data_IF_392492281119
#
_entry.id   IF_392492281119
#
_cell.length_a   1.000
_cell.length_b   1.000
_cell.length_c   1.000
_cell.angle_alpha   90.00
_cell.angle_beta   90.00
_cell.angle_gamma   90.00
#
_symmetry.space_group_name_H-M   'P 1'
#
loop_
_entity.id
_entity.type
_entity.pdbx_description
1 polymer ?
#
# COMPACT_ATOMS: atom_id res chain seq x y z
N UNK A 1 4.31 18.69 -8.34
CA UNK A 1 3.44 19.76 -8.32
C UNK A 1 3.67 20.69 -9.05
N UNK A 2 4.47 20.44 -10.14
CA UNK A 2 4.63 21.69 -11.12
C UNK A 2 3.22 22.23 -11.85
N UNK A 3 2.67 21.06 -12.02
CA UNK A 3 1.50 21.32 -12.91
C UNK A 3 0.54 21.88 -12.85
N UNK A 4 0.37 22.07 -11.22
CA UNK A 4 -0.62 22.35 -10.21
C UNK A 4 0.15 24.06 -10.20
N UNK A 5 0.83 24.38 -9.87
CA UNK A 5 1.34 25.93 -9.84
C UNK A 5 1.30 26.47 -11.36
N UNK A 6 1.51 25.91 -12.12
CA UNK A 6 1.43 26.46 -13.60
C UNK A 6 -0.07 26.62 -13.60
N UNK A 7 -0.89 25.78 -13.45
CA UNK A 7 -2.31 26.51 -13.64
C UNK A 7 -2.85 27.56 -12.77
N UNK A 8 -2.00 27.77 -11.54
CA UNK A 8 -2.34 28.54 -10.74
C UNK A 8 -1.84 30.02 -11.38
N UNK A 9 -0.82 29.90 -11.51
CA UNK A 9 0.06 31.15 -12.39
C UNK A 9 -0.94 31.60 -13.45
N UNK A 10 -1.66 31.06 -14.38
CA UNK A 10 -2.31 31.19 -15.55
C UNK A 10 -3.89 31.74 -14.99
N UNK A 11 -3.93 31.24 -13.92
CA UNK A 11 -5.30 31.70 -13.42
C UNK A 11 -4.81 32.97 -12.89
N UNK A 12 -4.08 33.29 -12.11
CA UNK A 12 -3.79 34.45 -11.64
C UNK A 12 -3.29 35.48 -12.76
N UNK A 13 -3.08 35.03 -13.63
CA UNK A 13 -2.36 36.13 -14.97
C UNK A 13 -4.15 36.49 -15.77
N UNK A 14 -5.26 36.00 -15.73
CA UNK A 14 -6.66 36.05 -16.60
C UNK A 14 -6.83 37.87 -15.79
N UNK A 15 -7.36 38.54 -16.45
CA UNK A 15 -8.31 39.91 -16.09
C UNK A 15 -9.33 39.38 -15.61
N UNK A 16 -10.23 38.68 -15.96
CA UNK A 16 -11.63 38.57 -15.11
C UNK A 16 -11.70 37.21 -14.88
N UNK A 17 -11.45 37.03 -13.29
CA UNK A 17 -11.68 35.98 -12.68
C UNK A 17 -13.26 35.33 -12.54
N UNK A 18 -13.75 34.90 -13.67
CA UNK A 18 -15.39 34.60 -13.56
C UNK A 18 -15.73 33.27 -13.54
N UNK A 19 -14.66 32.39 -13.06
CA UNK A 19 -14.76 30.96 -12.30
C UNK A 19 -14.21 30.36 -11.30
N UNK A 20 -15.08 30.43 -10.47
CA UNK A 20 -14.98 29.55 -8.89
C UNK A 20 -13.76 28.26 -9.18
N UNK A 21 -12.58 27.58 -8.53
CA UNK A 21 -11.75 26.61 -8.74
C UNK A 21 -12.93 26.07 -7.52
N UNK A 22 -13.50 25.22 -8.25
CA UNK A 22 -14.87 23.96 -7.23
C UNK A 22 -13.67 22.46 -7.29
N UNK A 23 -12.31 22.27 -7.97
CA UNK A 23 -11.82 21.22 -7.53
C UNK A 23 -10.56 21.04 -8.83
N UNK A 24 -9.87 20.00 -8.29
CA UNK A 24 -8.41 19.43 -9.14
C UNK A 24 -8.89 19.10 -9.99
N UNK A 25 -10.35 19.03 -11.15
CA UNK A 25 -10.52 18.72 -12.22
C UNK A 25 -10.84 19.94 -13.01
N UNK A 26 -9.85 21.20 -12.70
CA UNK A 26 -9.41 22.02 -13.49
C UNK A 26 -8.00 22.61 -13.83
N UNK A 27 -7.17 21.82 -13.02
CA UNK A 27 -5.86 21.74 -12.92
C UNK A 27 -5.61 20.27 -14.25
N UNK A 28 -6.34 19.71 -14.47
CA UNK A 28 -6.22 18.35 -14.84
C UNK A 28 -4.95 18.59 -15.95
N UNK A 29 -5.52 19.56 -16.94
CA UNK A 29 -4.57 19.30 -18.32
C UNK A 29 -3.17 19.61 -18.02
N UNK A 30 -3.55 20.91 -17.06
CA UNK A 30 -1.58 20.72 -16.73
C UNK A 30 -1.19 20.14 -16.35
N UNK A 31 -1.84 19.42 -15.00
CA UNK A 31 -0.51 17.94 -14.78
C UNK A 31 -0.82 16.65 -15.70
N UNK A 32 -1.67 16.91 -16.51
CA UNK A 32 -1.31 15.46 -17.88
C UNK A 32 0.14 16.45 -18.65
N UNK A 33 -0.51 17.42 -19.59
CA UNK A 33 0.93 18.23 -20.07
C UNK A 33 2.47 18.04 -19.19
N UNK A 34 2.05 18.51 -17.96
CA UNK A 34 3.47 17.98 -17.33
C UNK A 34 4.38 17.01 -16.74
N UNK A 35 3.14 16.11 -16.67
CA UNK A 35 3.80 14.44 -17.08
C UNK A 35 3.68 14.02 -18.25
N UNK A 36 3.34 14.81 -19.21
CA UNK A 36 3.94 14.10 -20.86
C UNK A 36 5.50 14.76 -20.69
N UNK A 37 5.59 15.84 -20.58
CA UNK A 37 7.04 16.79 -20.92
C UNK A 37 8.00 15.74 -19.70
N UNK A 38 7.27 15.47 -18.77
CA UNK A 38 8.59 14.10 -17.70
C UNK A 38 8.38 13.33 -18.21
N UNK A 39 7.95 12.67 -18.98
CA UNK A 39 8.01 11.43 -19.91
C UNK A 39 9.03 11.75 -21.10
N UNK A 40 8.75 12.69 -21.94
CA UNK A 40 9.50 12.87 -22.79
C UNK A 40 10.96 13.35 -22.79
N UNK A 41 11.27 13.95 -21.06
CA UNK A 41 12.40 14.09 -20.68
C UNK A 41 12.75 12.78 -20.34
N UNK A 42 12.30 11.75 -19.82
CA UNK A 42 12.63 10.77 -19.34
C UNK A 42 13.44 10.09 -20.63
N UNK A 43 12.44 9.70 -21.48
CA UNK A 43 13.06 8.99 -23.07
C UNK A 43 14.88 9.24 -23.66
N UNK A 44 15.29 10.44 -23.22
CA UNK A 44 16.40 10.90 -23.43
C UNK A 44 17.63 10.67 -22.47
N UNK A 45 17.17 10.27 -21.44
CA UNK A 45 17.91 10.13 -20.35
C UNK A 45 17.95 8.34 -20.49
N UNK A 46 19.48 7.80 -20.78
CA UNK A 46 19.34 5.86 -20.67
C UNK A 46 18.78 5.35 -19.32
N UNK A 47 18.38 4.40 -19.80
CA UNK A 47 17.45 3.34 -18.77
C UNK A 47 18.14 3.13 -17.92
N UNK A 48 18.80 3.71 -16.97
CA UNK A 48 19.52 3.63 -15.16
C UNK A 48 18.55 4.62 -14.38
N UNK A 49 18.10 5.58 -14.93
CA UNK A 49 17.64 6.64 -14.22
C UNK A 49 15.71 6.47 -13.89
N UNK A 50 15.79 5.65 -14.96
CA UNK A 50 13.72 4.85 -14.76
C UNK A 50 13.78 3.78 -12.99
N UNK A 51 14.98 3.49 -12.58
CA UNK A 51 14.82 2.96 -11.12
C UNK A 51 14.76 4.07 -9.81
N UNK A 52 15.60 5.40 -10.38
CA UNK A 52 15.72 6.54 -9.04
C UNK A 52 15.02 7.51 -8.71
N UNK A 53 13.83 7.41 -9.80
CA UNK A 53 12.53 8.13 -9.50
C UNK A 53 11.22 7.47 -8.71
N UNK A 54 11.19 6.38 -8.63
CA UNK A 54 10.11 5.40 -7.75
C UNK A 54 9.78 6.10 -6.41
N UNK A 55 10.56 7.06 -5.70
CA UNK A 55 10.82 7.64 -4.48
C UNK A 55 10.96 7.05 -3.59
N UNK A 56 11.59 5.37 -3.48
CA UNK A 56 12.12 4.35 -2.38
C UNK A 56 13.37 3.95 -3.00
N UNK A 57 14.52 3.97 -1.60
CA UNK A 57 15.53 3.61 -1.90
C UNK A 57 15.39 2.26 -1.71
N UNK A 58 16.14 1.31 -2.55
CA UNK A 58 16.67 0.08 -2.71
C UNK A 58 16.73 -0.91 -1.35
N UNK A 59 17.77 0.11 -0.68
CA UNK A 59 18.34 0.02 0.94
C UNK A 59 16.93 0.12 1.84
N UNK A 60 16.15 1.22 1.53
CA UNK A 60 15.37 1.06 2.18
C UNK A 60 13.77 0.16 2.25
N UNK A 61 13.83 -0.26 0.76
CA UNK A 61 12.82 -1.44 0.62
C UNK A 61 13.52 -2.79 1.47
N UNK A 62 14.76 -2.63 1.67
CA UNK A 62 15.83 -3.98 1.91
C UNK A 62 15.53 -3.61 3.06
N UNK A 63 15.37 -2.90 4.09
CA UNK A 63 15.35 -2.57 5.76
C UNK A 63 14.02 -2.98 5.64
N UNK A 64 12.78 -2.43 5.32
CA UNK A 64 11.31 -3.21 5.80
C UNK A 64 11.36 -4.31 5.08
N UNK A 65 11.82 -4.95 4.25
CA UNK A 65 11.76 -6.34 4.60
C UNK A 65 12.25 -6.98 5.83
N UNK A 66 13.46 -6.48 6.27
CA UNK A 66 14.47 -7.22 6.43
C UNK A 66 13.43 -6.90 8.21
N UNK A 67 13.01 -5.86 8.43
CA UNK A 67 12.45 -5.76 9.36
C UNK A 67 10.21 -6.59 9.74
N UNK A 68 10.24 -6.42 8.78
CA UNK A 68 8.89 -7.28 8.77
C UNK A 68 9.29 -9.14 8.59
N UNK A 69 10.40 -9.48 8.55
CA UNK A 69 10.78 -10.64 8.39
C UNK A 69 11.27 -11.10 10.05
N UNK A 70 11.95 -9.98 10.60
CA UNK A 70 12.09 -10.41 11.92
C UNK A 70 11.13 -10.37 12.54
N UNK A 71 10.10 -9.67 12.59
CA UNK A 71 9.03 -9.49 13.13
C UNK A 71 7.54 -10.69 13.08
N UNK A 72 7.44 -11.13 11.84
CA UNK A 72 6.75 -12.43 12.05
C UNK A 72 7.70 -13.75 12.51
N UNK A 73 8.99 -13.43 12.80
CA UNK A 73 9.43 -14.59 13.02
C UNK A 73 9.36 -14.97 14.87
N UNK A 74 9.08 -13.59 15.16
CA UNK A 74 8.98 -13.61 16.20
C UNK A 74 7.49 -12.83 16.95
N UNK A 75 6.48 -13.44 15.78
CA UNK A 75 5.01 -13.20 16.25
C UNK A 75 4.70 -14.75 15.89
N UNK A 76 3.58 -15.47 16.42
CA UNK A 76 3.15 -16.97 15.47
C UNK A 76 3.30 -17.66 16.83
N UNK A 77 1.71 -17.53 17.39
CA UNK A 77 1.39 -19.23 18.40
C UNK A 77 -0.27 -18.82 17.81
N UNK A 78 -0.49 -20.16 17.44
CA UNK A 78 -0.09 -21.80 17.69
C UNK A 78 1.25 -22.36 16.58
N UNK A 79 1.48 -23.29 16.86
CA UNK A 79 2.88 -23.43 15.96
C UNK A 79 2.18 -23.69 14.63
N UNK A 80 1.03 -24.21 13.83
CA UNK A 80 1.12 -24.03 12.21
C UNK A 80 1.11 -22.10 12.24
N UNK A 81 0.19 -21.53 13.08
CA UNK A 81 1.00 -20.12 12.41
C UNK A 81 2.08 -19.75 12.56
N UNK A 82 3.08 -20.36 13.16
CA UNK A 82 4.11 -19.83 12.85
C UNK A 82 5.26 -20.49 12.02
N UNK A 83 4.65 -21.81 11.59
CA UNK A 83 4.81 -22.18 10.43
C UNK A 83 5.05 -21.17 9.66
N UNK A 84 3.82 -21.12 9.01
CA UNK A 84 3.58 -20.07 7.96
C UNK A 84 4.08 -18.68 7.95
N UNK A 85 3.98 -17.68 8.76
CA UNK A 85 4.74 -16.36 9.89
C UNK A 85 6.23 -16.86 9.14
N UNK A 86 6.88 -18.00 9.44
CA UNK A 86 7.91 -18.51 9.12
C UNK A 86 9.12 -18.34 7.91
N UNK A 87 7.62 -19.31 6.59
CA UNK A 87 7.51 -19.03 5.51
C UNK A 87 7.74 -17.45 4.68
N UNK A 88 6.69 -17.25 5.16
CA UNK A 88 6.50 -15.67 4.94
C UNK A 88 8.33 -14.97 4.86
N UNK A 89 8.35 -14.64 6.29
CA UNK A 89 9.48 -14.66 6.58
C UNK A 89 10.64 -14.80 6.18
N UNK A 90 11.13 -15.72 5.64
CA UNK A 90 12.22 -16.38 4.70
C UNK A 90 11.80 -15.61 2.99
N UNK A 91 10.28 -15.93 2.57
CA UNK A 91 10.79 -14.68 1.60
C UNK A 91 11.08 -13.44 1.36
N UNK A 92 11.17 -12.90 2.69
CA UNK A 92 10.95 -11.22 3.08
C UNK A 92 12.40 -11.22 2.94
N UNK A 93 13.09 -12.27 3.39
CA UNK A 93 14.65 -12.33 3.21
C UNK A 93 15.00 -12.35 2.23
N UNK A 94 14.91 -13.79 1.67
CA UNK A 94 15.28 -13.66 0.15
C UNK A 94 15.04 -12.18 -1.15
N UNK A 95 13.78 -11.33 -0.45
CA UNK A 95 13.51 -10.29 -0.77
C UNK A 95 14.74 -8.90 -0.49
N UNK A 96 15.05 -8.87 0.52
CA UNK A 96 15.82 -8.09 1.06
C UNK A 96 17.15 -8.23 0.53
N UNK A 97 17.96 -9.66 0.83
CA UNK A 97 18.93 -9.91 -0.01
C UNK A 97 18.95 -9.53 -1.82
N UNK A 98 18.23 -9.56 -2.29
CA UNK A 98 18.17 -9.32 -4.05
C UNK A 98 18.39 -7.95 -3.91
N UNK A 99 17.62 -6.82 -2.91
CA UNK A 99 17.62 -5.49 -3.49
C UNK A 99 18.74 -4.79 -2.21
N UNK A 100 19.57 -5.65 -1.34
CA UNK A 100 20.51 -5.16 -0.84
C UNK A 100 21.85 -5.14 -1.90
N UNK A 101 21.46 -6.44 -2.68
CA UNK A 101 22.86 -6.74 -3.59
C UNK A 101 22.93 -6.31 -4.98
N UNK A 102 21.72 -4.98 -5.02
CA UNK A 102 21.56 -4.39 -6.21
C UNK A 102 20.85 -5.07 -7.65
N UNK A 103 20.08 -6.32 -7.35
CA UNK A 103 19.35 -7.14 -8.24
C UNK A 103 17.75 -6.95 -7.85
N UNK A 104 17.24 -6.06 -7.83
CA UNK A 104 15.69 -6.18 -6.94
C UNK A 104 14.86 -6.98 -8.58
N UNK A 105 14.17 -8.22 -7.88
CA UNK A 105 13.69 -8.67 -8.39
C UNK A 105 12.16 -8.32 -8.92
N UNK A 106 12.50 -7.69 -10.34
CA UNK A 106 11.17 -7.25 -11.25
C UNK A 106 10.60 -5.65 -10.98
N UNK A 107 9.34 -5.58 -11.02
CA UNK A 107 8.84 -4.07 -10.70
C UNK A 107 8.22 -3.94 -9.51
N UNK A 108 7.92 -2.73 -9.35
CA UNK A 108 6.94 -2.19 -7.61
C UNK A 108 6.12 -3.00 -7.69
N UNK A 109 5.18 -3.17 -9.21
CA UNK A 109 3.79 -3.25 -9.07
C UNK A 109 3.86 -5.34 -8.72
N UNK A 110 4.86 -5.35 -9.03
CA UNK A 110 5.14 -7.22 -9.18
C UNK A 110 5.23 -7.12 -7.36
N UNK A 111 6.05 -6.45 -6.70
CA UNK A 111 6.80 -6.58 -5.49
C UNK A 111 5.35 -6.33 -5.12
N UNK A 112 4.85 -5.51 -4.64
CA UNK A 112 3.72 -5.28 -3.99
C UNK A 112 2.45 -6.71 -4.09
N UNK A 113 2.14 -7.05 -5.49
CA UNK A 113 1.25 -8.46 -5.51
C UNK A 113 2.03 -9.23 -5.05
N UNK A 114 3.40 -9.61 -4.76
CA UNK A 114 4.07 -10.62 -3.89
C UNK A 114 3.65 -10.34 -2.36
N UNK A 115 3.68 -9.19 -1.76
CA UNK A 115 3.20 -8.90 -0.38
C UNK A 115 1.86 -9.34 -0.27
N UNK A 116 1.10 -8.81 -0.89
CA UNK A 116 -0.42 -9.07 -1.04
C UNK A 116 -0.61 -10.54 -0.90
N UNK A 117 0.23 -11.61 -1.38
CA UNK A 117 0.17 -12.56 -1.47
C UNK A 117 0.20 -13.10 -0.06
N UNK A 118 1.60 -12.91 0.17
CA UNK A 118 1.85 -13.84 1.60
C UNK A 118 1.21 -12.79 2.96
N UNK A 119 0.80 -11.33 2.69
CA UNK A 119 -0.14 -11.10 3.60
C UNK A 119 -1.59 -12.00 3.83
N UNK A 120 -2.12 -12.37 2.56
CA UNK A 120 -3.74 -13.26 2.34
C UNK A 120 -3.36 -14.45 2.97
N UNK A 121 -1.83 -14.72 2.92
CA UNK A 121 -1.58 -16.27 3.75
C UNK A 121 -1.50 -16.06 5.39
N UNK A 122 -0.91 -15.11 5.39
CA UNK A 122 -0.79 -15.02 6.98
C UNK A 122 -2.50 -15.06 7.68
N UNK A 123 -3.41 -14.24 6.82
CA UNK A 123 -4.55 -13.77 7.19
C UNK A 123 -5.27 -15.63 6.77
N UNK A 124 -5.68 -15.80 6.11
CA UNK A 124 -6.02 -16.79 6.08
C UNK A 124 -5.77 -17.99 7.09
N UNK A 125 -4.63 -17.97 7.41
CA UNK A 125 -4.11 -19.27 9.07
C UNK A 125 -4.70 -18.52 10.33
N UNK A 126 -4.83 -16.85 10.26
CA UNK A 126 -4.95 -16.46 11.43
C UNK A 126 -7.01 -16.68 11.41
N UNK A 127 -7.35 -16.34 10.24
CA UNK A 127 -8.80 -16.64 10.00
C UNK A 127 -9.30 -18.25 10.65
N UNK A 128 -8.49 -19.11 10.01
CA UNK A 128 -8.53 -20.51 10.40
C UNK A 128 -8.44 -20.86 12.17
N UNK A 129 -7.60 -19.83 12.49
CA UNK A 129 -7.05 -20.32 14.13
C UNK A 129 -8.11 -19.14 15.22
N UNK A 130 -8.45 -18.22 14.38
CA UNK A 130 -9.56 -17.44 15.32
C UNK A 130 -10.94 -18.02 15.68
N UNK A 131 -11.27 -18.38 16.92
CA UNK A 131 -13.03 -18.66 17.14
C UNK A 131 -13.87 -18.37 16.31
N UNK A 132 -14.70 -18.76 16.50
CA UNK A 132 -16.01 -18.05 15.44
C UNK A 132 -16.53 -17.33 16.51
N UNK A 133 -16.91 -17.02 17.85
CA UNK A 133 -16.94 -16.14 18.88
C UNK A 133 -16.08 -14.67 18.53
N UNK A 134 -14.73 -15.18 18.04
CA UNK A 134 -13.93 -13.43 17.52
C UNK A 134 -13.78 -13.35 16.83
N UNK A 135 -14.29 -13.97 15.70
CA UNK A 135 -14.49 -13.25 14.33
C UNK A 135 -15.90 -12.57 14.52
N UNK A 136 -16.46 -13.22 15.19
CA UNK A 136 -18.40 -12.59 15.53
C UNK A 136 -17.70 -11.26 15.91
N UNK A 137 -17.21 -11.07 17.25
CA UNK A 137 -16.83 -10.01 17.94
C UNK A 137 -16.26 -8.27 17.08
N UNK A 138 -15.17 -9.42 16.68
CA UNK A 138 -14.13 -7.90 15.21
C UNK A 138 -15.92 -7.55 14.38
N UNK A 139 -16.36 -8.89 13.56
CA UNK A 139 -17.45 -8.40 13.16
C UNK A 139 -18.16 -6.96 13.94
N UNK A 140 -18.69 -7.45 14.67
CA UNK A 140 -19.68 -6.55 15.46
C UNK A 140 -18.76 -5.15 15.58
N UNK A 141 -17.56 -5.34 16.17
CA UNK A 141 -16.60 -3.94 16.43
C UNK A 141 -16.45 -3.00 15.08
N UNK A 142 -16.25 -3.86 13.88
CA UNK A 142 -16.07 -3.13 12.50
C UNK A 142 -17.50 -2.38 12.18
N UNK A 143 -19.02 -3.36 12.80
CA UNK A 143 -20.17 -2.49 11.87
C UNK A 143 -20.31 -1.35 12.90
N UNK A 144 -19.93 -1.56 14.50
CA UNK A 144 -20.63 -0.29 15.10
C UNK A 144 -19.89 1.19 14.11
N UNK A 145 -18.02 0.71 14.38
CA UNK A 145 -17.06 1.83 13.64
C UNK A 145 -17.68 2.11 12.47
N UNK A 146 -18.40 1.11 11.35
CA UNK A 146 -18.38 1.97 9.80
C UNK A 146 -20.11 2.81 10.26
N UNK A 147 -20.66 2.23 11.10
CA UNK A 147 -22.16 2.50 11.17
C UNK A 147 -22.68 3.79 10.80
N UNK A 148 -21.92 5.14 11.05
CA UNK A 148 -21.75 6.98 10.67
C UNK A 148 -21.73 6.72 9.40
N UNK A 149 -21.21 6.01 8.24
CA UNK A 149 -21.22 6.12 6.79
C UNK A 149 -21.76 5.38 5.83
N UNK A 150 -22.35 4.42 6.61
CA UNK A 150 -23.65 3.43 6.17
C UNK A 150 -24.75 3.84 4.73
N UNK A 151 -24.97 5.04 5.49
CA UNK A 151 -26.05 5.88 4.54
C UNK A 151 -25.15 6.45 3.09
N UNK A 152 -23.87 6.49 3.56
CA UNK A 152 -23.14 7.05 2.22
C UNK A 152 -22.41 6.22 1.33
N UNK A 153 -22.84 4.89 1.59
CA UNK A 153 -21.59 3.94 1.05
C UNK A 153 -22.59 3.17 0.44
N UNK A 154 -22.14 2.64 -0.87
CA UNK A 154 -22.53 0.96 -1.36
C UNK A 154 -22.46 0.25 -0.21
N UNK A 155 -23.80 -0.95 -0.61
CA UNK A 155 -23.31 -2.51 -0.09
C UNK A 155 -22.33 -2.81 -0.13
N UNK A 156 -21.38 -3.40 -1.34
CA UNK A 156 -20.29 -3.61 -1.57
C UNK A 156 -19.07 -3.30 -0.71
N UNK A 157 -19.15 -2.00 -0.93
CA UNK A 157 -18.26 -1.18 0.01
C UNK A 157 -18.27 -1.03 1.23
N UNK A 158 -19.05 -1.59 1.91
CA UNK A 158 -19.21 -1.64 3.38
C UNK A 158 -18.85 -3.26 3.55
N UNK A 159 -18.67 -3.78 3.19
CA UNK A 159 -18.33 -5.68 2.86
C UNK A 159 -17.22 -5.76 3.04
N UNK A 160 -16.80 -4.93 2.10
CA UNK A 160 -14.85 -4.15 1.69
C UNK A 160 -14.00 -4.04 2.72
N UNK A 161 -15.15 -3.17 3.74
CA UNK A 161 -14.07 -2.05 4.37
C UNK A 161 -14.23 -3.11 6.04
N UNK A 162 -15.71 -4.02 6.36
CA UNK A 162 -15.60 -4.69 7.23
C UNK A 162 -14.62 -5.60 6.84
N UNK A 163 -14.82 -6.79 6.09
CA UNK A 163 -13.15 -7.14 6.14
C UNK A 163 -11.89 -6.89 5.87
N UNK A 164 -11.78 -5.66 5.19
CA UNK A 164 -10.41 -5.15 6.08
C UNK A 164 -9.92 -4.82 7.23
N UNK A 165 -10.97 -4.55 8.42
CA UNK A 165 -11.56 -4.39 9.22
C UNK A 165 -11.00 -5.71 10.23
N UNK A 166 -11.88 -6.98 9.63
CA UNK A 166 -11.27 -7.86 10.41
C UNK A 166 -9.69 -7.87 10.45
N UNK A 167 -9.50 -8.34 9.28
CA UNK A 167 -7.74 -8.46 8.75
C UNK A 167 -6.75 -8.03 9.51
N UNK A 168 -6.95 -6.46 9.66
CA UNK A 168 -6.32 -5.69 10.27
C UNK A 168 -6.57 -6.33 11.60
N UNK A 169 -7.23 -6.21 12.65
CA UNK A 169 -7.36 -6.81 13.73
C UNK A 169 -6.85 -7.79 14.23
N UNK A 170 -6.97 -8.67 13.14
CA UNK A 170 -6.36 -10.15 13.64
C UNK A 170 -4.75 -10.29 13.11
N UNK A 171 -4.42 -9.49 12.51
CA UNK A 171 -2.82 -9.05 12.54
C UNK A 171 -2.27 -8.22 13.29
N UNK A 172 -2.97 -7.62 13.71
CA UNK A 172 -2.75 -6.40 15.72
C UNK A 172 -2.69 -7.50 16.57
N UNK A 173 -3.63 -8.63 16.45
CA UNK A 173 -3.63 -9.44 17.39
C UNK A 173 -2.54 -10.30 17.94
N UNK A 174 -2.37 -10.50 16.57
CA UNK A 174 -1.13 -11.64 16.41
C UNK A 174 0.39 -11.08 16.06
N UNK A 175 0.35 -9.50 16.53
CA UNK A 175 1.58 -8.77 16.56
C UNK A 175 2.45 -8.90 15.22
N UNK A 176 1.89 -8.52 14.23
CA UNK A 176 2.04 -9.58 12.47
C UNK A 176 2.09 -7.83 11.99
N UNK A 177 3.31 -7.43 10.93
CA UNK A 177 3.48 -6.26 10.50
C UNK A 177 2.02 -6.45 9.05
N UNK A 178 1.40 -5.63 8.46
CA UNK A 178 0.91 -5.61 7.21
C UNK A 178 2.62 -5.17 6.38
N UNK A 179 1.90 -6.01 5.34
CA UNK A 179 3.03 -6.40 3.98
C UNK A 179 2.72 -5.66 3.20
N UNK A 180 2.58 -4.51 2.58
CA UNK A 180 2.26 -3.37 1.73
C UNK A 180 3.53 -2.60 1.76
N UNK A 181 3.96 -2.03 0.90
CA UNK A 181 4.90 -0.95 0.87
C UNK A 181 4.46 0.34 0.48
N UNK A 182 3.05 0.40 0.72
CA UNK A 182 2.50 1.76 1.47
C UNK A 182 3.03 1.96 2.68
N UNK A 183 3.13 1.45 3.85
CA UNK A 183 3.07 1.22 5.15
C UNK A 183 4.49 1.41 5.30
N UNK A 184 5.87 1.52 4.82
CA UNK A 184 6.82 1.52 4.30
C UNK A 184 7.24 2.72 5.35
#
# INVERSE_FOLDING_TARGET
>A
MRGIDVSFERYDRRPRKTRKINGLAWCVQEVLSAAEEMKEAAVGSGREEANANSGLGAQEIAQFFSRNAEQLRRAGSPSHVRAVAGECAGTLEELAASYSAGSPPGRLEDLERRMTVLEEKLIAVLTVTASEDELVRLRAEGDREIAPYRSKMPAAQIEQLLKQFVHKRLLEKAKMPRLSLFYM
#
